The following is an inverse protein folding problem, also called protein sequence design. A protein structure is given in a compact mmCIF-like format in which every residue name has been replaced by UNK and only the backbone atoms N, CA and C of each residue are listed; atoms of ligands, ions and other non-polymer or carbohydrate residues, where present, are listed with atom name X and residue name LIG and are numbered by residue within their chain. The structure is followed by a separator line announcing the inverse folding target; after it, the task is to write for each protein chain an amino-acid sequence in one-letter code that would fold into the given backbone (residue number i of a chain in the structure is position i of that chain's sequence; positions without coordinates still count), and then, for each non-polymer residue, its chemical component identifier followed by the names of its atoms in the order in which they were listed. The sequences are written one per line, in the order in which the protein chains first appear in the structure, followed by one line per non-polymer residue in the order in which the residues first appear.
data_IF_605688532586
#
_entry.id   IF_605688532586
#
_cell.length_a   1.000
_cell.length_b   1.000
_cell.length_c   1.000
_cell.angle_alpha   90.00
_cell.angle_beta   90.00
_cell.angle_gamma   90.00
#
_symmetry.space_group_name_H-M   'P 1'
#
loop_
_entity.id
_entity.type
_entity.pdbx_description
1 polymer ?
#
# COMPACT_ATOMS: atom_id res chain seq x y z
N UNK A 1 -8.80 13.93 -9.69
CA UNK A 1 -7.28 13.21 -9.99
C UNK A 1 -7.38 11.94 -10.46
N UNK A 2 -6.11 11.78 -11.34
CA UNK A 2 -5.93 10.38 -12.17
C UNK A 2 -5.22 9.53 -10.95
N UNK A 3 -5.66 8.44 -10.93
CA UNK A 3 -4.88 7.39 -9.83
C UNK A 3 -3.82 7.15 -10.38
N UNK A 4 -2.49 6.74 -9.60
CA UNK A 4 -1.60 6.50 -10.45
C UNK A 4 -1.74 5.18 -11.32
N UNK A 5 -2.17 4.35 -10.84
CA UNK A 5 -2.78 3.37 -12.46
C UNK A 5 -3.23 3.62 -13.07
N UNK A 6 -3.71 4.50 -13.42
CA UNK A 6 -4.43 5.30 -14.45
C UNK A 6 -2.77 5.40 -15.39
N UNK A 7 -2.19 6.68 -14.61
CA UNK A 7 -0.96 6.89 -15.42
C UNK A 7 -0.11 5.72 -15.41
N UNK A 8 -0.23 4.43 -15.37
CA UNK A 8 0.68 3.36 -15.42
C UNK A 8 -0.45 3.16 -17.05
N UNK A 9 -0.96 2.79 -16.68
CA UNK A 9 -1.78 2.34 -18.22
C UNK A 9 -1.98 3.51 -19.28
N UNK A 10 -1.71 4.62 -19.18
CA UNK A 10 -1.94 5.53 -19.84
C UNK A 10 -0.44 5.55 -20.73
N UNK A 11 0.69 5.42 -19.83
CA UNK A 11 1.79 5.70 -19.68
C UNK A 11 2.37 4.18 -20.86
N UNK A 12 2.24 3.23 -20.55
CA UNK A 12 2.16 1.81 -21.34
C UNK A 12 1.21 0.99 -21.08
N UNK A 13 0.72 1.35 -22.84
CA UNK A 13 -0.61 1.24 -22.84
C UNK A 13 -1.17 -0.65 -23.73
N UNK A 14 -0.20 -0.92 -23.73
CA UNK A 14 -0.32 -2.46 -23.92
C UNK A 14 -0.14 -3.37 -22.36
N UNK A 15 0.15 -2.77 -21.12
CA UNK A 15 -0.23 -3.28 -20.06
C UNK A 15 -1.88 -2.93 -18.88
N UNK A 16 -2.08 -3.96 -18.66
CA UNK A 16 -3.23 -3.82 -18.02
C UNK A 16 -2.79 -3.72 -16.44
N UNK A 17 -3.40 -3.57 -15.81
CA UNK A 17 -3.59 -3.26 -14.29
C UNK A 17 -4.90 -3.73 -13.77
N UNK A 18 -4.47 -4.26 -12.74
CA UNK A 18 -5.88 -4.98 -12.09
C UNK A 18 -5.28 -4.45 -10.20
N UNK A 19 -6.06 -3.52 -9.88
CA UNK A 19 -6.17 -3.14 -8.62
C UNK A 19 -7.48 -4.25 -7.48
N UNK A 20 -6.70 -4.30 -6.49
CA UNK A 20 -7.36 -4.91 -5.62
C UNK A 20 -7.91 -4.52 -4.44
N UNK A 21 -8.99 -4.40 -4.06
CA UNK A 21 -9.24 -4.42 -2.77
C UNK A 21 -9.01 -5.25 -1.63
N UNK A 22 -7.89 -5.72 -0.52
CA UNK A 22 -7.89 -6.64 0.11
C UNK A 22 -8.59 -7.25 0.81
N UNK A 23 -8.47 -8.33 1.56
CA UNK A 23 -9.48 -8.35 2.40
C UNK A 23 -9.90 -6.97 4.09
N UNK A 24 -10.96 -6.92 4.29
CA UNK A 24 -11.31 -6.23 4.97
C UNK A 24 -11.06 -4.49 4.29
N UNK A 25 -11.02 -4.44 3.42
CA UNK A 25 -10.83 -3.41 2.72
C UNK A 25 -12.14 -3.20 1.59
N UNK A 26 -12.87 -2.17 1.50
CA UNK A 26 -13.57 -1.49 -0.29
C UNK A 26 -14.50 -2.48 -0.33
N UNK A 27 -14.28 -3.13 -1.33
CA UNK A 27 -15.90 -4.04 -1.82
C UNK A 27 -15.65 -4.79 -1.19
N UNK A 28 -14.44 -5.76 -1.07
CA UNK A 28 -14.09 -7.22 0.09
C UNK A 28 -14.28 -7.11 0.64
N UNK A 29 -14.35 -5.96 1.60
CA UNK A 29 -15.13 -6.22 2.98
C UNK A 29 -16.84 -6.58 2.86
N UNK A 30 -17.46 -5.55 1.84
CA UNK A 30 -18.79 -6.12 1.60
C UNK A 30 -18.81 -7.31 0.82
N UNK A 31 -18.27 -8.19 0.61
CA UNK A 31 -18.79 -9.30 0.07
C UNK A 31 -19.74 -10.71 1.50
N UNK A 32 -20.94 -10.98 0.26
CA UNK A 32 -21.23 -11.84 1.59
C UNK A 32 -20.57 -13.55 2.22
N UNK A 33 -19.56 -13.39 1.16
CA UNK A 33 -18.83 -14.69 1.51
C UNK A 33 -17.40 -14.30 2.35
N UNK A 34 -17.35 -13.27 3.40
CA UNK A 34 -15.79 -12.78 3.92
C UNK A 34 -14.79 -14.31 3.68
N UNK A 35 -13.67 -14.20 3.34
CA UNK A 35 -12.96 -15.21 3.80
C UNK A 35 -12.46 -14.95 5.08
N UNK A 36 -12.80 -16.52 5.46
CA UNK A 36 -12.89 -17.10 7.19
C UNK A 36 -11.26 -16.99 7.54
N UNK A 37 -11.28 -17.19 8.78
CA UNK A 37 -9.87 -17.11 9.54
C UNK A 37 -9.19 -15.76 9.90
N UNK A 38 -7.73 -15.94 10.40
CA UNK A 38 -7.12 -15.02 10.61
C UNK A 38 -7.03 -13.83 9.42
N UNK A 39 -7.16 -12.59 9.58
CA UNK A 39 -7.05 -11.28 9.08
C UNK A 39 -5.19 -11.09 9.17
N UNK A 40 -4.41 -11.77 8.35
CA UNK A 40 -2.95 -11.06 8.43
C UNK A 40 -2.52 -11.29 6.70
N UNK A 41 -1.15 -10.87 7.15
CA UNK A 41 -0.26 -10.51 5.58
C UNK A 41 -0.01 -12.00 4.67
N UNK A 42 -0.01 -13.31 5.07
CA UNK A 42 0.06 -14.48 4.35
C UNK A 42 -1.58 -14.47 4.05
N UNK A 43 -2.87 -14.52 4.39
CA UNK A 43 -3.99 -14.74 4.29
C UNK A 43 -4.93 -13.92 2.92
N UNK A 44 -3.66 -12.63 3.47
CA UNK A 44 -4.37 -11.05 2.34
C UNK A 44 -3.50 -11.43 1.29
N UNK A 45 -2.07 -12.34 1.09
CA UNK A 45 -1.61 -13.00 -0.08
C UNK A 45 -2.32 -13.78 -0.99
N UNK A 46 -2.86 -14.70 0.06
CA UNK A 46 -3.04 -16.19 -0.29
C UNK A 46 -4.84 -15.71 -0.98
N UNK A 47 -5.46 -14.70 -1.04
CA UNK A 47 -6.69 -14.13 -1.66
C UNK A 47 -6.15 -13.85 -2.80
N UNK A 48 -5.24 -12.69 -2.60
CA UNK A 48 -4.61 -12.25 -4.15
C UNK A 48 -4.38 -13.36 -5.41
N UNK A 49 -3.85 -14.30 -4.68
CA UNK A 49 -3.22 -15.64 -5.57
C UNK A 49 -4.42 -16.77 -5.88
N UNK A 50 -5.07 -16.52 -4.95
CA UNK A 50 -6.30 -17.39 -5.58
C UNK A 50 -7.66 -16.73 -5.99
N UNK A 51 -7.66 -15.55 -6.49
CA UNK A 51 -8.12 -14.20 -7.43
C UNK A 51 -7.27 -14.25 -9.06
N UNK A 52 -5.95 -14.59 -9.07
CA UNK A 52 -5.05 -14.60 -9.81
C UNK A 52 -5.42 -15.71 -10.36
N UNK A 53 -5.49 -16.97 -9.63
CA UNK A 53 -5.91 -18.11 -10.28
C UNK A 53 -7.03 -18.11 -10.54
N UNK A 54 -8.15 -17.57 -10.30
CA UNK A 54 -9.84 -17.42 -10.57
C UNK A 54 -9.49 -16.78 -12.40
N UNK A 55 -9.32 -16.05 -12.31
CA UNK A 55 -8.62 -15.08 -13.42
C UNK A 55 -7.91 -15.88 -14.56
N UNK A 56 -7.06 -16.56 -14.06
CA UNK A 56 -6.33 -16.95 -14.81
C UNK A 56 -4.88 -16.41 -15.27
N UNK A 57 -4.44 -15.46 -14.66
CA UNK A 57 -3.54 -14.80 -15.13
C UNK A 57 -2.64 -14.34 -14.12
N UNK A 58 -1.51 -14.35 -14.64
CA UNK A 58 -0.12 -14.59 -13.89
C UNK A 58 0.16 -13.17 -14.01
N UNK A 59 0.86 -12.25 -13.04
CA UNK A 59 1.58 -11.05 -13.15
C UNK A 59 2.90 -11.07 -13.56
N UNK A 60 3.17 -10.04 -14.14
CA UNK A 60 4.78 -9.86 -14.57
C UNK A 60 5.37 -8.91 -13.77
N UNK A 61 4.64 -7.98 -13.30
CA UNK A 61 4.78 -7.00 -12.08
C UNK A 61 3.77 -7.23 -10.95
N UNK A 62 3.99 -6.43 -9.53
CA UNK A 62 3.30 -6.98 -8.51
C UNK A 62 4.05 -5.81 -7.76
N UNK A 63 3.11 -4.41 -7.13
CA UNK A 63 3.14 -3.22 -6.92
C UNK A 63 2.72 -3.31 -6.02
N UNK A 64 2.78 -3.13 -4.14
CA UNK A 64 2.78 -3.18 -2.66
C UNK A 64 3.49 -2.16 -2.30
N UNK A 65 2.21 -1.14 -1.50
CA UNK A 65 2.48 -0.16 -0.85
C UNK A 65 1.84 -0.12 0.94
N UNK A 66 2.93 0.31 1.72
CA UNK A 66 3.05 0.18 2.90
C UNK A 66 2.69 -1.85 3.63
N UNK A 67 1.43 -1.76 4.12
CA UNK A 67 0.58 -3.05 4.36
C UNK A 67 1.33 -4.07 2.80
N UNK A 68 0.90 -3.86 1.89
CA UNK A 68 0.45 -4.57 0.78
C UNK A 68 1.88 -4.66 0.03
N UNK A 69 2.87 -3.78 0.14
CA UNK A 69 4.38 -4.11 0.53
C UNK A 69 4.71 -5.47 1.07
N UNK A 70 4.45 -5.69 1.92
CA UNK A 70 4.81 -6.91 2.36
C UNK A 70 3.28 -8.20 2.06
N UNK A 71 2.38 -8.12 0.97
CA UNK A 71 1.31 -9.06 0.88
C UNK A 71 1.96 -9.37 -0.13
N UNK A 72 2.28 -8.73 -1.24
CA UNK A 72 3.32 -8.89 -1.97
C UNK A 72 4.43 -9.53 -2.39
N UNK A 73 5.57 -9.10 -1.54
CA UNK A 73 6.33 -10.10 -1.02
C UNK A 73 6.01 -11.37 -0.48
N UNK A 74 5.14 -11.29 0.59
CA UNK A 74 4.35 -12.77 0.75
C UNK A 74 3.52 -13.55 -0.49
N UNK A 75 3.02 -13.05 -0.91
CA UNK A 75 2.25 -14.07 -2.51
C UNK A 75 3.81 -14.49 -3.21
N UNK A 76 4.79 -13.53 -3.23
CA UNK A 76 6.07 -14.46 -3.92
C UNK A 76 6.56 -16.10 -3.08
N UNK A 77 6.76 -15.51 -1.88
CA UNK A 77 7.20 -16.87 -0.91
C UNK A 77 6.26 -17.79 -0.96
N UNK A 78 4.99 -17.72 -1.39
CA UNK A 78 4.05 -19.18 -1.07
C UNK A 78 4.06 -19.69 -2.48
N UNK A 79 5.01 -19.61 -3.19
CA UNK A 79 5.02 -20.18 -4.69
C UNK A 79 6.19 -21.37 -4.44
N UNK A 80 6.53 -22.72 -4.47
CA UNK A 80 7.18 -23.56 -3.44
C UNK A 80 8.46 -23.67 -4.58
N UNK A 81 9.12 -23.06 -4.42
CA UNK A 81 10.88 -22.88 -4.50
C UNK A 81 10.80 -22.54 -5.97
N UNK A 82 9.69 -22.12 -6.85
CA UNK A 82 10.31 -21.83 -8.03
C UNK A 82 8.59 -20.70 -8.95
N UNK A 83 9.15 -19.53 -9.75
CA UNK A 83 7.87 -19.33 -9.90
C UNK A 83 7.81 -19.49 -11.07
N UNK A 84 6.56 -19.63 -12.06
CA UNK A 84 5.89 -19.79 -13.17
C UNK A 84 6.65 -19.09 -14.14
N UNK A 85 7.16 -17.63 -13.94
CA UNK A 85 7.56 -16.89 -15.26
C UNK A 85 7.80 -15.58 -14.13
N UNK A 86 9.31 -15.26 -14.27
CA UNK A 86 10.19 -13.74 -13.62
C UNK A 86 8.73 -12.90 -13.66
N UNK A 87 9.21 -12.53 -12.22
CA UNK A 87 8.37 -11.49 -11.77
C UNK A 87 8.97 -10.07 -11.02
N UNK A 88 8.83 -9.08 -11.61
CA UNK A 88 9.38 -7.91 -10.66
C UNK A 88 8.47 -7.30 -9.03
N UNK A 89 9.15 -7.48 -8.36
CA UNK A 89 8.25 -6.85 -7.27
C UNK A 89 8.46 -5.47 -6.76
N UNK A 90 8.08 -4.43 -6.85
CA UNK A 90 7.92 -3.29 -6.35
C UNK A 90 7.69 -2.75 -4.69
N UNK A 91 7.86 -2.61 -3.62
CA UNK A 91 7.75 -2.60 -2.51
C UNK A 91 7.92 -1.18 -2.10
N UNK A 92 7.03 -0.63 -1.94
CA UNK A 92 6.64 0.97 -2.01
C UNK A 92 6.86 1.69 -0.48
N UNK A 93 7.69 2.12 0.14
CA UNK A 93 7.85 2.44 1.24
C UNK A 93 7.55 2.23 2.44
N UNK A 94 8.01 0.20 2.01
CA UNK A 94 7.51 -0.71 3.78
C UNK A 94 8.99 -1.35 3.91
N UNK A 95 9.30 -2.01 5.18
CA UNK A 95 10.16 -3.03 5.34
C UNK A 95 10.15 -4.09 5.22
N UNK A 96 10.61 -4.95 4.76
CA UNK A 96 10.47 -7.10 4.51
C UNK A 96 10.34 -6.98 6.17
N UNK A 97 11.41 -6.27 7.28
CA UNK A 97 11.34 -7.29 8.45
C UNK A 97 10.33 -6.27 9.52
N UNK A 98 10.13 -6.71 10.92
CA UNK A 98 9.54 -5.84 11.25
C UNK A 98 9.10 -4.30 11.92
N UNK A 99 8.49 -4.63 11.73
CA UNK A 99 8.13 -2.57 11.77
C UNK A 99 7.96 -2.16 13.10
N UNK A 100 9.59 -1.73 13.56
CA UNK A 100 9.17 -0.79 14.91
C UNK A 100 8.75 0.41 14.87
N UNK A 101 7.92 0.57 15.29
CA UNK A 101 7.41 1.92 15.75
C UNK A 101 8.16 3.07 15.89
N UNK A 102 8.96 3.68 15.20
CA UNK A 102 10.04 4.50 15.56
C UNK A 102 9.20 5.67 16.36
N UNK A 103 9.24 5.95 17.47
CA UNK A 103 8.94 6.81 18.09
C UNK A 103 7.91 6.47 19.13
N UNK A 104 8.10 6.75 20.41
CA UNK A 104 7.34 6.59 21.64
C UNK A 104 5.77 6.95 21.28
N UNK A 105 4.79 6.69 22.34
CA UNK A 105 3.27 6.98 22.16
C UNK A 105 2.98 9.01 21.73
N UNK A 106 4.27 9.37 22.23
CA UNK A 106 4.32 10.83 21.76
C UNK A 106 4.61 11.11 19.95
N UNK A 107 4.61 10.30 19.21
CA UNK A 107 5.23 10.91 17.56
C UNK A 107 3.54 10.57 17.09
N UNK A 108 3.22 11.56 16.41
CA UNK A 108 1.67 12.01 15.50
C UNK A 108 2.00 11.18 14.76
N UNK A 109 0.45 10.82 14.17
CA UNK A 109 0.39 9.89 12.71
C UNK A 109 0.38 8.42 12.89
N UNK A 110 0.55 7.93 14.21
CA UNK A 110 0.64 6.35 14.85
C UNK A 110 -0.48 5.85 14.09
N UNK A 111 -0.23 4.58 12.58
CA UNK A 111 -1.40 4.03 12.59
C UNK A 111 -2.03 3.18 13.13
N UNK A 112 -1.50 2.56 13.99
CA UNK A 112 -2.26 1.40 15.26
C UNK A 112 -2.88 2.09 16.03
N UNK A 113 -2.74 3.85 16.28
CA UNK A 113 -3.37 4.27 17.17
C UNK A 113 -4.56 4.64 16.52
N UNK A 114 -4.11 5.55 15.24
CA UNK A 114 -5.90 6.08 14.36
C UNK A 114 -6.61 4.88 14.30
N UNK A 115 -6.25 3.56 13.99
CA UNK A 115 -7.07 2.10 14.35
C UNK A 115 -7.84 2.11 15.29
N UNK A 116 -7.11 1.87 16.21
CA UNK A 116 -8.00 2.01 17.72
C UNK A 116 -8.76 3.25 18.14
N UNK A 117 -8.35 4.23 17.94
CA UNK A 117 -9.48 5.56 17.37
C UNK A 117 -10.94 5.13 16.77
N UNK A 118 -10.22 4.44 15.58
CA UNK A 118 -11.62 4.62 14.61
C UNK A 118 -12.46 3.37 15.43
N UNK A 119 -12.10 2.71 15.66
CA UNK A 119 -12.63 1.30 16.36
C UNK A 119 -13.78 2.19 17.33
N UNK A 120 -12.87 2.45 18.09
CA UNK A 120 -13.78 3.96 18.98
C UNK A 120 -14.70 4.48 19.13
N UNK A 121 -15.35 4.88 17.75
CA UNK A 121 -16.10 6.02 17.29
C UNK A 121 -17.20 5.26 17.15
N UNK A 122 -18.59 5.81 17.49
CA UNK A 122 -20.24 5.71 16.86
C UNK A 122 -19.91 5.19 15.92
N UNK A 123 -20.32 3.91 15.36
CA UNK A 123 -21.11 3.37 14.25
C UNK A 123 -22.51 3.06 14.08
N UNK A 124 -23.45 3.27 12.98
CA UNK A 124 -22.87 4.24 12.11
C UNK A 124 -22.63 5.96 12.61
N UNK A 125 -21.88 6.84 12.04
CA UNK A 125 -21.21 7.89 12.17
C UNK A 125 -22.31 9.01 11.67
N UNK A 126 -22.37 9.75 13.11
CA UNK A 126 -23.60 10.85 12.34
C UNK A 126 -23.26 11.44 11.16
N UNK A 127 -22.42 12.38 10.80
CA UNK A 127 -21.62 12.82 9.70
C UNK A 127 -20.08 12.85 9.41
N UNK A 128 -19.70 12.75 8.07
CA UNK A 128 -18.35 13.23 7.73
C UNK A 128 -17.79 13.89 8.76
N UNK A 129 -18.57 14.94 9.03
CA UNK A 129 -18.16 16.26 9.71
C UNK A 129 -17.36 15.54 10.85
N UNK A 130 -18.05 14.55 11.56
CA UNK A 130 -17.98 14.40 12.97
C UNK A 130 -16.64 13.73 13.59
N UNK A 131 -16.58 12.60 12.02
CA UNK A 131 -15.39 12.27 12.08
C UNK A 131 -14.82 12.71 11.95
N UNK A 132 -14.35 13.99 10.90
CA UNK A 132 -13.14 14.43 10.59
C UNK A 132 -13.29 15.15 12.34
N UNK A 133 -13.96 15.73 12.68
CA UNK A 133 -13.56 16.74 14.31
C UNK A 133 -13.36 15.37 15.40
N UNK A 134 -13.59 14.64 15.11
CA UNK A 134 -12.87 13.62 15.94
C UNK A 134 -11.50 13.25 15.67
N UNK A 135 -11.15 12.58 14.95
CA UNK A 135 -9.55 12.18 14.08
C UNK A 135 -8.85 13.97 14.94
N UNK A 136 -9.39 15.12 14.25
CA UNK A 136 -8.20 15.53 14.44
C UNK A 136 -8.53 16.34 16.04
N UNK A 137 -9.93 15.94 17.21
CA UNK A 137 -9.21 16.46 18.47
C UNK A 137 -8.07 15.48 19.01
N UNK A 138 -7.93 13.93 18.43
CA UNK A 138 -7.35 13.36 18.78
C UNK A 138 -5.82 13.35 18.67
N UNK A 139 -5.87 14.75 17.88
CA UNK A 139 -4.15 15.22 17.51
C UNK A 139 -3.35 14.48 15.89
N UNK A 140 -4.24 13.94 15.59
CA UNK A 140 -4.11 13.83 14.10
C UNK A 140 -4.54 14.60 13.06
N UNK A 141 -3.31 14.39 12.07
CA UNK A 141 -3.32 15.88 10.73
C UNK A 141 -5.04 16.42 10.29
N UNK A 142 -5.38 17.07 9.41
CA UNK A 142 -6.26 17.23 8.68
C UNK A 142 -6.03 17.04 7.82
N UNK A 143 -4.87 16.49 7.14
CA UNK A 143 -4.89 15.54 5.94
C UNK A 143 -5.49 13.85 6.30
N UNK A 144 -4.67 13.75 7.32
CA UNK A 144 -5.34 12.11 7.74
C UNK A 144 -6.93 12.05 7.75
N UNK A 145 -7.40 13.24 9.16
CA UNK A 145 -8.64 13.67 9.07
C UNK A 145 -9.77 13.53 7.39
N UNK A 146 -8.98 14.00 6.56
CA UNK A 146 -9.96 14.05 4.88
C UNK A 146 -9.67 12.80 4.29
N UNK A 147 -8.51 12.22 4.39
CA UNK A 147 -8.29 10.71 3.99
C UNK A 147 -9.47 9.63 4.90
N UNK A 148 -9.33 9.66 5.77
CA UNK A 148 -10.03 8.96 6.91
C UNK A 148 -11.69 8.67 6.23
N UNK A 149 -12.28 10.29 6.08
CA UNK A 149 -13.87 10.44 5.31
C UNK A 149 -13.71 10.13 4.55
N UNK A 150 -13.14 9.58 3.29
CA UNK A 150 -13.29 8.80 1.95
C UNK A 150 -13.72 7.45 2.24
N UNK A 151 -13.51 6.93 3.16
CA UNK A 151 -13.75 5.55 3.48
C UNK A 151 -15.06 5.60 4.26
N UNK A 152 -16.09 6.78 3.90
CA UNK A 152 -17.22 6.35 4.62
C UNK A 152 -18.68 6.71 3.78
N UNK A 153 -19.37 5.49 3.63
CA UNK A 153 -20.26 5.73 3.05
C UNK A 153 -21.97 5.59 3.64
N UNK A 154 -22.86 6.32 2.70
CA UNK A 154 -24.12 6.27 4.22
C UNK A 154 -24.38 5.13 3.59
N UNK A 155 -25.40 4.67 5.05
CA UNK A 155 -25.56 3.22 5.33
C UNK A 155 -26.97 3.31 4.78
N UNK A 156 -27.52 1.87 3.83
CA UNK A 156 -28.81 1.67 2.83
C UNK A 156 -29.54 1.72 4.27
N UNK A 157 -30.74 2.47 4.00
CA UNK A 157 -32.01 2.46 4.73
C UNK A 157 -31.89 3.63 5.67
N UNK A 158 -30.93 4.37 5.89
CA UNK A 158 -31.30 5.64 6.56
C UNK A 158 -30.33 6.32 7.72
N UNK A 159 -29.92 7.33 8.34
CA UNK A 159 -29.26 7.10 9.58
C UNK A 159 -27.78 7.61 9.71
N UNK A 160 -26.87 7.32 8.82
CA UNK A 160 -25.60 7.61 8.86
C UNK A 160 -24.82 7.10 8.18
N UNK A 161 -23.41 7.27 8.60
CA UNK A 161 -21.99 6.92 7.77
C UNK A 161 -21.73 5.42 8.05
N UNK A 162 -21.23 4.38 7.26
CA UNK A 162 -20.51 3.28 7.69
C UNK A 162 -19.41 3.46 6.78
N UNK A 163 -18.62 2.32 7.65
CA UNK A 163 -17.00 2.30 7.40
C UNK A 163 -17.03 0.92 5.70
N UNK A 164 -16.06 1.60 5.13
CA UNK A 164 -16.43 0.86 3.80
C UNK A 164 -14.94 -0.26 4.30
N UNK A 165 -14.54 -0.64 5.00
CA UNK A 165 -13.37 -1.31 6.03
C UNK A 165 -14.12 -2.51 7.17
N UNK A 166 -13.53 -3.50 7.27
CA UNK A 166 -14.14 -4.21 8.78
C UNK A 166 -13.10 -3.62 9.79
N UNK A 167 -13.07 -2.95 10.20
CA UNK A 167 -12.13 -2.34 11.05
C UNK A 167 -11.60 -3.29 12.34
N UNK A 168 -12.17 -4.15 12.83
CA UNK A 168 -11.17 -5.32 13.85
C UNK A 168 -10.43 -6.23 12.90
N UNK A 169 -10.87 -6.46 11.46
CA UNK A 169 -9.83 -7.14 10.57
C UNK A 169 -8.85 -6.46 9.97
N UNK A 170 -9.08 -5.13 10.18
CA UNK A 170 -7.91 -3.93 9.99
C UNK A 170 -7.01 -3.75 11.14
N UNK A 171 -7.57 -4.11 12.11
CA UNK A 171 -6.53 -4.17 13.59
C UNK A 171 -6.02 -5.63 13.36
N UNK A 172 -6.18 -6.88 13.35
CA UNK A 172 -5.69 -7.99 13.23
C UNK A 172 -4.72 -7.46 11.46
N UNK A 173 -4.60 -6.77 11.24
CA UNK A 173 -4.23 -6.84 9.74
C UNK A 173 -2.82 -6.35 10.19
N UNK A 174 -3.24 -5.19 10.72
CA UNK A 174 -2.18 -4.23 11.14
C UNK A 174 -0.75 -4.97 12.52
N UNK A 175 -1.50 -5.43 12.74
CA UNK A 175 -0.68 -6.28 14.13
C UNK A 175 0.23 -7.06 13.34
N UNK A 176 -0.37 -8.44 12.18
CA UNK A 176 0.07 -8.96 11.73
C UNK A 176 1.23 -9.03 10.72
N UNK A 177 1.15 -6.83 10.20
CA UNK A 177 1.97 -6.46 9.23
C UNK A 177 3.74 -5.76 10.49
N UNK A 178 3.21 -5.32 11.30
CA UNK A 178 4.21 -5.22 12.26
C UNK A 178 4.94 -6.16 12.90
N UNK A 179 4.48 -7.46 12.80
CA UNK A 179 5.40 -8.67 13.13
C UNK A 179 5.69 -9.39 11.93
N UNK A 180 5.31 -9.46 11.01
CA UNK A 180 5.41 -10.51 9.51
C UNK A 180 7.18 -9.85 9.36
N UNK A 181 7.80 -11.19 9.32
CA UNK A 181 9.05 -11.54 8.91
C UNK A 181 9.34 -12.05 7.59
N UNK A 182 10.02 -11.29 7.02
CA UNK A 182 10.18 -11.51 5.03
C UNK A 182 11.96 -11.55 4.38
N UNK A 183 12.89 -10.86 5.65
CA UNK A 183 13.87 -11.45 4.92
C UNK A 183 14.31 -12.73 4.58
N UNK A 184 14.12 -13.39 4.95
CA UNK A 184 14.21 -15.08 4.17
C UNK A 184 14.26 -14.88 2.88
N UNK A 185 13.17 -14.16 2.23
CA UNK A 185 12.85 -14.06 0.85
C UNK A 185 14.15 -13.25 0.00
N UNK A 186 13.94 -12.29 0.92
CA UNK A 186 15.12 -11.70 0.10
C UNK A 186 16.53 -11.93 0.51
N UNK A 187 17.07 -12.83 1.04
CA UNK A 187 17.91 -13.89 1.18
C UNK A 187 18.60 -14.56 0.51
N UNK A 188 17.04 -15.10 -0.01
CA UNK A 188 17.17 -16.43 -0.85
C UNK A 188 16.16 -16.53 -1.74
N UNK A 189 16.15 -15.49 -2.97
CA UNK A 189 14.97 -15.14 -3.90
C UNK A 189 14.43 -16.46 -4.47
N UNK A 190 13.79 -16.77 -5.03
CA UNK A 190 13.25 -17.98 -5.81
C UNK A 190 13.84 -17.60 -7.20
N UNK A 191 14.27 -18.48 -8.30
CA UNK A 191 14.63 -17.94 -9.50
C UNK A 191 13.35 -17.52 -10.65
N UNK A 192 14.01 -15.62 -11.03
CA UNK A 192 13.03 -15.47 -12.08
C UNK A 192 12.28 -13.82 -10.76
N UNK A 193 12.70 -14.48 -9.79
CA UNK A 193 12.12 -12.72 -8.83
C UNK A 193 13.41 -11.36 -8.70
N UNK A 194 12.61 -10.70 -8.41
CA UNK A 194 13.54 -9.51 -8.69
C UNK A 194 12.17 -8.56 -7.72
N UNK A 195 13.27 -7.65 -7.12
CA UNK A 195 12.72 -7.24 -5.74
C UNK A 195 13.52 -5.77 -5.52
N UNK A 196 12.51 -4.59 -6.24
CA UNK A 196 13.28 -3.33 -5.69
C UNK A 196 12.29 -2.63 -4.51
N UNK A 197 12.89 -1.70 -3.69
CA UNK A 197 12.25 -1.00 -2.75
C UNK A 197 12.29 0.02 -3.45
N UNK A 198 10.99 1.29 -2.93
CA UNK A 198 10.69 2.75 -2.99
C UNK A 198 10.82 3.07 -1.49
N UNK A 199 11.75 3.99 -1.13
CA UNK A 199 11.96 5.00 0.16
C UNK A 199 11.36 6.26 -0.36
N UNK A 200 10.23 6.54 0.65
CA UNK A 200 10.28 8.11 0.49
C UNK A 200 10.89 8.73 1.45
N UNK A 201 11.69 9.91 1.13
CA UNK A 201 12.40 10.82 1.21
C UNK A 201 12.34 11.41 2.66
N UNK A 202 11.00 11.81 3.44
CA UNK A 202 10.29 11.57 4.18
C UNK A 202 10.02 10.81 4.83
N UNK A 203 10.40 9.75 5.09
CA UNK A 203 10.01 8.52 5.46
C UNK A 203 11.45 7.33 6.48
N UNK A 204 11.37 9.18 7.51
CA UNK A 204 12.41 8.80 8.63
C UNK A 204 11.71 7.92 9.67
N UNK A 205 10.83 7.66 10.11
CA UNK A 205 10.63 6.89 11.18
C UNK A 205 10.00 4.95 10.84
N UNK A 206 9.92 5.08 9.48
CA UNK A 206 9.74 3.08 9.08
C UNK A 206 11.30 2.90 8.67
N UNK A 207 11.82 3.67 8.22
CA UNK A 207 13.62 3.08 7.87
C UNK A 207 14.38 3.03 8.78
N UNK A 208 14.90 2.47 9.60
CA UNK A 208 15.78 3.06 10.33
C UNK A 208 16.93 1.92 10.91
N UNK A 209 18.18 2.59 11.08
CA UNK A 209 19.33 1.56 11.38
C UNK A 209 19.80 0.99 9.80
N UNK A 210 20.04 -0.09 10.17
CA UNK A 210 20.94 -1.17 9.00
C UNK A 210 19.99 -1.76 7.65
N UNK A 211 19.15 -1.11 7.64
CA UNK A 211 18.07 -2.21 6.55
C UNK A 211 17.93 -1.67 5.41
N UNK A 212 18.06 -0.78 5.14
CA UNK A 212 18.67 -0.03 3.49
C UNK A 212 20.28 -1.20 3.21
N UNK A 213 21.01 -0.98 3.98
CA UNK A 213 22.04 -1.46 3.80
C UNK A 213 21.86 -3.38 3.86
N UNK A 214 21.68 -3.69 4.35
CA UNK A 214 20.80 -5.04 4.45
C UNK A 214 19.83 -5.49 3.25
N UNK A 215 19.16 -4.93 2.56
CA UNK A 215 17.97 -4.74 1.33
C UNK A 215 19.11 -4.93 0.06
N UNK A 216 20.14 -4.01 0.72
CA UNK A 216 21.32 -3.55 -0.74
C UNK A 216 22.37 -4.76 -0.35
N UNK A 217 22.88 -5.62 0.81
CA UNK A 217 23.58 -6.83 0.32
C UNK A 217 22.86 -7.70 0.29
N UNK A 218 21.93 -8.00 0.59
CA UNK A 218 20.74 -9.20 0.13
C UNK A 218 20.93 -9.05 -1.72
N UNK A 219 21.52 -8.19 -2.69
CA UNK A 219 21.43 -7.67 -4.28
C UNK A 219 20.35 -7.19 -4.36
N UNK A 220 19.23 -6.30 -3.81
CA UNK A 220 18.27 -5.85 -4.08
C UNK A 220 17.99 -4.33 -4.06
N UNK A 221 18.02 -3.78 -4.82
CA UNK A 221 17.76 -1.95 -5.18
C UNK A 221 16.73 -1.41 -3.79
N UNK A 222 17.35 -0.15 -3.05
CA UNK A 222 16.76 0.69 -2.99
C UNK A 222 16.63 2.21 -3.58
N UNK A 223 15.51 2.58 -3.94
CA UNK A 223 15.40 3.77 -4.86
C UNK A 223 14.88 4.92 -3.60
N UNK A 224 15.44 6.28 -3.48
CA UNK A 224 14.92 7.27 -3.25
C UNK A 224 13.71 7.92 -3.71
N UNK A 225 12.76 7.85 -3.54
CA UNK A 225 11.56 9.10 -4.25
C UNK A 225 11.76 10.06 -3.41
N UNK A 226 12.38 11.67 -3.97
CA UNK A 226 12.73 12.72 -3.95
C UNK A 226 11.32 13.79 -3.35
N UNK A 227 11.12 14.31 -2.49
CA UNK A 227 9.72 15.21 -2.37
C UNK A 227 8.55 14.08 -2.04
N UNK A 228 8.71 13.16 -1.28
CA UNK A 228 7.43 12.20 -1.16
C UNK A 228 7.83 12.08 0.87
N UNK A 229 6.41 11.92 1.14
CA UNK A 229 6.25 11.01 2.61
C UNK A 229 5.13 9.53 2.11
N UNK A 230 4.82 9.27 2.98
CA UNK A 230 4.59 7.98 2.89
C UNK A 230 3.48 7.92 1.91
N UNK A 231 2.56 8.68 1.33
CA UNK A 231 1.94 8.62 0.27
C UNK A 231 2.68 8.63 -1.06
N UNK A 232 3.64 7.90 -1.02
CA UNK A 232 4.58 8.21 -2.72
C UNK A 232 3.83 8.49 -3.83
N UNK A 233 2.68 7.70 -3.79
CA UNK A 233 1.94 7.61 -5.37
C UNK A 233 1.15 8.73 -5.37
N UNK A 234 1.13 9.55 -4.36
CA UNK A 234 0.02 10.68 -4.70
C UNK A 234 1.09 11.93 -4.49
N UNK A 235 1.86 11.98 -3.46
CA UNK A 235 2.62 12.80 -3.46
C UNK A 235 4.02 13.50 -4.36
N UNK A 236 4.56 12.49 -5.12
CA UNK A 236 5.15 12.26 -6.25
C UNK A 236 5.36 11.07 -7.29
N UNK A 237 3.61 11.54 -7.65
CA UNK A 237 3.42 10.11 -9.04
C UNK A 237 4.23 10.17 -10.05
N UNK A 238 4.61 11.07 -10.88
CA UNK A 238 5.24 11.55 -11.76
C UNK A 238 7.15 10.70 -11.33
N UNK A 239 7.61 11.13 -10.06
CA UNK A 239 9.24 10.11 -10.01
C UNK A 239 9.15 9.10 -9.48
N UNK A 240 7.57 8.33 -9.22
CA UNK A 240 7.69 7.07 -9.37
C UNK A 240 6.96 6.15 -10.36
N UNK A 241 6.42 7.03 -11.25
CA UNK A 241 6.43 6.80 -12.65
C UNK A 241 7.90 6.27 -13.32
N UNK A 242 8.57 7.12 -13.17
CA UNK A 242 10.33 6.64 -13.83
C UNK A 242 10.86 6.07 -13.22
N UNK A 243 11.10 5.71 -11.83
CA UNK A 243 11.69 4.47 -10.90
C UNK A 243 10.68 3.83 -11.97
N UNK A 244 9.82 3.07 -12.02
CA UNK A 244 8.92 1.62 -12.12
C UNK A 244 8.81 1.63 -13.99
N UNK A 245 9.45 2.70 -14.47
CA UNK A 245 9.35 2.65 -15.69
C UNK A 245 10.17 1.77 -16.65
N UNK A 246 11.22 1.05 -15.86
CA UNK A 246 12.04 0.13 -16.33
C UNK A 246 11.82 -1.29 -16.45
N UNK A 247 10.75 -0.97 -15.27
CA UNK A 247 9.65 -2.97 -15.56
C UNK A 247 8.78 -2.90 -16.89
N UNK A 248 8.50 -2.00 -17.44
CA UNK A 248 7.13 -1.93 -18.01
C UNK A 248 7.93 -2.10 -19.37
N UNK A 249 8.83 -2.22 -19.71
CA UNK A 249 9.63 -1.98 -21.39
C UNK A 249 10.31 -0.97 -22.17
N UNK A 250 10.47 -0.07 -21.35
CA UNK A 250 11.12 1.22 -21.71
C UNK A 250 10.74 1.69 -23.30
N UNK A 251 10.17 2.37 -23.50
CA UNK A 251 10.03 3.80 -23.86
C UNK A 251 8.68 4.43 -23.52
N UNK A 252 8.62 5.59 -22.70
CA UNK A 252 7.57 6.01 -22.03
C UNK A 252 6.65 7.74 -23.08
N UNK A 253 5.91 7.10 -23.11
CA UNK A 253 5.00 8.45 -23.62
C UNK A 253 4.36 9.71 -22.74
N UNK A 254 5.03 10.24 -22.06
CA UNK A 254 4.84 10.14 -20.46
C UNK A 254 4.64 12.11 -20.78
N UNK A 255 4.46 12.83 -22.25
CA UNK A 255 4.54 13.85 -22.60
C UNK A 255 3.30 14.65 -22.20
N UNK A 256 2.52 14.05 -22.47
CA UNK A 256 1.34 14.84 -21.52
C UNK A 256 0.99 14.99 -20.22
N UNK A 257 2.08 14.23 -18.98
CA UNK A 257 2.06 14.68 -18.33
C UNK A 257 3.37 15.15 -17.58
N UNK A 258 4.56 15.29 -18.49
CA UNK A 258 5.20 16.16 -17.89
C UNK A 258 5.36 17.73 -18.68
N UNK A 259 4.08 17.89 -19.40
CA UNK A 259 3.58 19.69 -19.43
C UNK A 259 2.91 19.65 -18.38
N UNK A 260 1.68 19.19 -17.67
CA UNK A 260 1.51 19.38 -16.72
C UNK A 260 1.86 19.31 -15.05
N UNK A 261 3.12 18.64 -15.02
CA UNK A 261 3.94 18.72 -13.84
C UNK A 261 4.74 19.97 -14.09
N UNK A 262 5.28 20.37 -15.19
CA UNK A 262 6.44 21.62 -15.62
C UNK A 262 4.98 23.02 -14.90
N UNK A 263 3.97 22.71 -15.46
CA UNK A 263 2.83 24.43 -14.95
C UNK A 263 2.41 23.64 -13.98
N UNK A 264 2.72 22.78 -12.72
CA UNK A 264 2.45 22.54 -11.47
C UNK A 264 3.57 22.99 -10.81
N UNK A 265 4.96 23.20 -11.09
CA UNK A 265 6.07 23.07 -10.75
C UNK A 265 6.48 25.00 -10.86
N UNK A 266 5.52 25.42 -11.68
CA UNK A 266 5.85 27.26 -11.86
C UNK A 266 4.81 27.81 -10.98
N UNK A 267 4.15 27.44 -10.00
CA UNK A 267 2.98 27.85 -9.07
C UNK A 267 3.36 27.97 -7.68
N UNK A 268 4.43 27.65 -7.33
CA UNK A 268 5.03 27.53 -6.27
C UNK A 268 6.26 28.40 -6.27
#
# INVERSE_FOLDING_TARGET
MASFAKMLVEGFPSWQVLLVDLRCHGESAALPSRPQGPHGVGEAAGDVLELLRQLRLFPRVLIGHSFGGKVVMSMVQQFPGRLPRPVQVWVLDSLPGEVRAGGGPSTPDHPGALIELLRSLPTPAASRGAVMDAVTAAGFSTDIARWVVTNLRPVPGGGGWGWTFDLDGIAQMYSSYETTELWGLLQSPPPGLSVDFVKAERSTFRWGGADEARIAAAGHAVHLLPRSGHWVHTDNPLGLFELLAPSFGGASDVKQWRSSAALAASRH
#
